data_IF_716306655179
#
_entry.id   IF_716306655179
#
_cell.length_a   1.000
_cell.length_b   1.000
_cell.length_c   1.000
_cell.angle_alpha   90.00
_cell.angle_beta   90.00
_cell.angle_gamma   90.00
#
_symmetry.space_group_name_H-M   'P 1'
#
loop_
_entity.id
_entity.type
_entity.pdbx_description
1 polymer ?
#
# COMPACT_ATOMS: atom_id res chain seq x y z
N UNK A 1 -50.70 32.01 95.53
CA UNK A 1 -49.63 31.92 97.00
C UNK A 1 -48.40 31.11 96.34
N UNK A 2 -47.05 32.14 96.66
CA UNK A 2 -45.91 31.32 96.36
C UNK A 2 -44.98 31.42 95.29
N UNK A 3 -44.54 32.21 94.29
CA UNK A 3 -42.68 31.94 94.61
C UNK A 3 -42.40 30.86 93.92
N UNK A 4 -41.13 31.08 93.06
CA UNK A 4 -39.81 31.73 93.63
C UNK A 4 -39.27 31.40 92.10
N UNK A 5 -38.18 32.35 91.08
CA UNK A 5 -37.25 32.97 90.79
C UNK A 5 -36.22 31.17 90.40
N UNK A 6 -34.93 31.98 89.73
CA UNK A 6 -33.89 31.07 89.37
C UNK A 6 -33.31 31.17 87.69
N UNK A 7 -32.74 32.41 87.54
CA UNK A 7 -31.76 32.39 87.11
C UNK A 7 -30.76 31.66 86.05
N UNK A 8 -30.94 32.67 85.36
CA UNK A 8 -29.23 32.33 84.17
C UNK A 8 -28.34 31.12 84.15
N UNK A 9 -28.15 31.14 82.57
CA UNK A 9 -26.94 30.81 82.23
C UNK A 9 -26.60 31.08 80.31
N UNK A 10 -26.15 31.76 80.31
CA UNK A 10 -25.57 32.24 78.73
C UNK A 10 -24.87 31.03 78.57
N UNK A 11 -24.32 30.47 77.35
CA UNK A 11 -24.07 29.25 76.49
C UNK A 11 -23.77 29.72 75.22
N UNK A 12 -22.94 30.63 74.51
CA UNK A 12 -22.57 30.46 73.24
C UNK A 12 -22.00 29.60 72.91
N UNK A 13 -22.42 28.71 71.70
CA UNK A 13 -21.88 27.97 71.54
C UNK A 13 -21.76 28.24 69.70
N UNK A 14 -20.45 29.01 69.22
CA UNK A 14 -20.16 28.97 68.04
C UNK A 14 -19.78 27.67 67.16
N UNK A 15 -20.67 27.06 66.41
CA UNK A 15 -20.24 26.22 65.60
C UNK A 15 -19.79 26.89 64.09
N UNK A 16 -18.38 26.14 63.84
CA UNK A 16 -17.55 26.65 63.53
C UNK A 16 -18.01 25.61 62.11
N UNK A 17 -18.38 26.28 61.34
CA UNK A 17 -18.48 25.39 59.78
C UNK A 17 -17.33 25.26 59.38
N UNK A 18 -16.90 23.92 59.13
CA UNK A 18 -15.49 23.28 58.32
C UNK A 18 -15.73 23.72 57.26
N UNK A 19 -15.01 24.15 56.91
CA UNK A 19 -15.26 24.42 54.74
C UNK A 19 -14.52 23.29 54.44
N UNK A 20 -15.67 22.51 53.49
CA UNK A 20 -14.88 21.14 52.72
C UNK A 20 -13.99 21.84 51.74
N UNK A 21 -12.61 21.91 51.80
CA UNK A 21 -11.76 22.57 50.93
C UNK A 21 -11.78 20.94 49.71
N UNK A 22 -12.40 21.00 48.50
CA UNK A 22 -12.08 20.51 47.49
C UNK A 22 -10.87 19.99 47.19
N UNK A 23 -10.28 18.74 47.35
CA UNK A 23 -9.26 17.93 47.00
C UNK A 23 -9.59 18.49 45.15
N UNK A 24 -8.62 19.49 44.37
CA UNK A 24 -8.17 19.70 43.36
C UNK A 24 -7.66 18.37 42.81
N UNK A 25 -8.02 18.16 41.61
CA UNK A 25 -7.55 16.53 40.81
C UNK A 25 -5.87 17.24 40.55
N UNK A 26 -5.68 16.03 41.23
CA UNK A 26 -3.77 16.43 40.64
C UNK A 26 -3.48 16.46 39.37
N UNK A 27 -3.44 17.96 38.97
CA UNK A 27 -2.46 18.06 37.96
C UNK A 27 -1.48 17.23 37.51
N UNK A 28 -1.06 16.82 36.37
CA UNK A 28 -0.48 16.20 35.81
C UNK A 28 1.27 16.43 36.13
N UNK A 29 2.35 16.05 36.65
CA UNK A 29 3.38 17.15 36.91
C UNK A 29 4.25 17.25 35.70
N UNK A 30 4.76 18.14 35.57
CA UNK A 30 5.21 19.02 34.01
C UNK A 30 6.21 18.15 33.28
N UNK A 31 6.93 16.91 34.10
CA UNK A 31 7.81 15.97 33.82
C UNK A 31 7.06 15.11 32.93
N UNK A 32 6.05 14.85 33.60
CA UNK A 32 4.92 13.91 32.69
C UNK A 32 4.30 14.09 31.15
N UNK A 33 4.07 15.65 31.09
CA UNK A 33 3.57 16.02 30.21
C UNK A 33 4.96 16.48 29.29
N UNK A 34 5.99 16.37 29.62
CA UNK A 34 6.92 16.12 28.62
C UNK A 34 7.18 14.75 28.26
N UNK A 35 7.38 13.93 29.03
CA UNK A 35 7.47 12.43 28.24
C UNK A 35 6.23 12.58 27.07
N UNK A 36 5.23 12.91 27.37
CA UNK A 36 4.03 12.80 26.72
C UNK A 36 4.34 13.03 24.84
N UNK A 37 4.42 14.66 25.16
CA UNK A 37 4.98 15.38 23.87
C UNK A 37 6.07 14.69 23.32
N UNK A 38 7.26 13.92 23.62
CA UNK A 38 8.64 13.58 23.49
C UNK A 38 7.78 11.93 22.84
N UNK A 39 7.45 11.31 23.37
CA UNK A 39 6.02 10.15 22.77
C UNK A 39 5.57 9.95 21.96
N UNK A 40 4.87 11.16 21.59
CA UNK A 40 4.02 11.66 20.51
C UNK A 40 4.89 12.42 19.38
N UNK A 41 6.16 12.90 20.02
CA UNK A 41 7.06 13.61 18.37
C UNK A 41 7.67 12.26 17.59
N UNK A 42 8.29 11.65 18.91
CA UNK A 42 9.10 10.26 18.51
C UNK A 42 7.95 8.82 17.46
N UNK A 43 6.73 9.08 17.90
CA UNK A 43 5.40 8.26 17.18
C UNK A 43 5.12 9.12 15.66
N UNK A 44 5.17 10.22 15.88
CA UNK A 44 4.66 10.99 14.63
C UNK A 44 6.46 10.70 13.78
N UNK A 45 7.62 10.91 14.16
CA UNK A 45 8.89 11.14 13.42
C UNK A 45 8.93 9.38 12.97
N UNK A 46 8.46 8.55 13.92
CA UNK A 46 8.55 6.93 13.32
C UNK A 46 7.58 6.92 12.06
N UNK A 47 6.19 7.06 12.18
CA UNK A 47 5.14 6.91 11.15
C UNK A 47 5.38 7.97 9.99
N UNK A 48 6.59 9.15 9.79
CA UNK A 48 6.76 9.93 8.78
C UNK A 48 8.11 8.62 8.29
N UNK A 49 8.86 7.91 8.97
CA UNK A 49 9.74 7.74 8.22
C UNK A 49 9.41 6.23 7.61
N UNK A 50 8.48 5.50 8.31
CA UNK A 50 7.32 4.53 7.52
C UNK A 50 6.83 4.87 6.35
N UNK A 51 6.08 6.31 5.81
CA UNK A 51 5.48 6.64 4.70
C UNK A 51 6.62 7.21 3.83
N UNK A 52 8.19 7.89 4.08
CA UNK A 52 9.11 8.61 3.43
C UNK A 52 9.96 7.03 2.42
N UNK A 53 9.66 5.91 2.82
CA UNK A 53 10.49 5.19 1.95
C UNK A 53 10.20 4.66 1.23
N UNK A 54 9.30 5.02 -0.03
CA UNK A 54 8.83 4.22 -1.13
C UNK A 54 10.31 4.78 -2.44
N UNK A 55 11.40 4.31 -2.24
CA UNK A 55 12.22 4.43 -3.14
C UNK A 55 11.46 4.84 -4.53
N UNK A 56 12.18 5.29 -5.83
CA UNK A 56 11.38 5.20 -6.71
C UNK A 56 11.87 3.66 -7.53
N UNK A 57 10.50 2.99 -7.83
CA UNK A 57 11.35 1.61 -8.43
C UNK A 57 12.19 2.33 -10.02
N UNK A 58 13.45 2.08 -10.26
CA UNK A 58 14.50 1.95 -10.80
C UNK A 58 14.06 1.03 -11.94
N UNK A 59 13.43 1.27 -12.91
CA UNK A 59 13.49 0.29 -14.06
C UNK A 59 14.71 -0.20 -14.69
N UNK A 60 14.90 -1.69 -14.71
CA UNK A 60 15.97 -1.90 -15.24
C UNK A 60 16.28 -2.16 -16.59
N UNK A 61 15.40 -2.38 -17.19
CA UNK A 61 15.08 -3.00 -18.54
C UNK A 61 14.70 -1.53 -19.56
N UNK A 62 14.68 -1.48 -20.73
CA UNK A 62 14.34 -0.87 -21.62
C UNK A 62 12.85 -0.41 -21.68
N UNK A 63 12.05 0.23 -22.07
CA UNK A 63 10.77 0.53 -21.76
C UNK A 63 10.37 -0.58 -23.15
N UNK A 64 10.65 -0.75 -24.11
CA UNK A 64 10.66 -1.82 -25.14
C UNK A 64 11.33 -2.75 -25.75
N UNK A 65 11.33 -4.31 -26.12
CA UNK A 65 11.99 -4.96 -26.72
C UNK A 65 11.56 -5.50 -28.37
N UNK A 66 11.99 -5.63 -28.98
CA UNK A 66 11.32 -6.10 -30.17
C UNK A 66 11.00 -7.51 -30.37
N UNK A 67 10.34 -8.04 -30.90
CA UNK A 67 10.16 -9.30 -31.17
C UNK A 67 11.01 -10.34 -31.62
N UNK A 68 11.79 -10.22 -32.15
CA UNK A 68 13.07 -10.66 -32.45
C UNK A 68 13.88 -11.24 -31.13
N UNK A 69 13.82 -9.79 -30.58
CA UNK A 69 14.87 -9.79 -28.96
C UNK A 69 13.91 -10.73 -28.12
N UNK A 70 12.63 -10.72 -28.04
CA UNK A 70 11.71 -11.39 -27.08
C UNK A 70 11.69 -12.78 -27.47
N UNK A 71 11.88 -13.40 -28.57
CA UNK A 71 11.74 -14.57 -28.98
C UNK A 71 13.43 -15.53 -28.48
N UNK A 72 14.66 -14.90 -28.32
CA UNK A 72 15.84 -15.27 -27.68
C UNK A 72 15.43 -15.07 -25.97
N UNK A 73 14.54 -14.69 -25.57
CA UNK A 73 14.29 -14.93 -24.22
C UNK A 73 14.12 -15.87 -23.47
N UNK A 74 14.92 -16.53 -22.23
CA UNK A 74 14.52 -17.76 -21.62
C UNK A 74 13.69 -17.85 -20.39
N UNK A 75 12.91 -18.66 -20.86
CA UNK A 75 11.72 -19.14 -19.77
C UNK A 75 12.13 -19.20 -17.97
N UNK A 76 13.40 -18.95 -18.06
CA UNK A 76 13.85 -19.45 -16.66
C UNK A 76 13.90 -17.70 -15.77
N UNK A 77 14.36 -17.04 -16.85
CA UNK A 77 14.69 -15.73 -16.20
C UNK A 77 13.62 -14.46 -16.64
N UNK A 78 12.49 -15.01 -17.69
CA UNK A 78 11.85 -14.12 -17.83
C UNK A 78 9.96 -14.77 -17.77
N UNK A 79 9.44 -13.82 -17.22
CA UNK A 79 7.94 -13.98 -17.31
C UNK A 79 6.83 -13.38 -18.25
N UNK A 80 6.63 -13.50 -19.13
CA UNK A 80 5.57 -13.42 -20.74
C UNK A 80 4.21 -13.35 -20.45
N UNK A 81 3.61 -11.75 -20.04
CA UNK A 81 2.55 -11.56 -19.49
C UNK A 81 1.58 -11.06 -20.92
N UNK A 82 0.63 -11.76 -20.64
CA UNK A 82 -0.34 -11.52 -22.07
C UNK A 82 -1.55 -10.74 -21.20
N UNK A 83 -1.66 -9.53 -21.94
CA UNK A 83 -2.72 -8.30 -21.33
C UNK A 83 -3.34 -8.17 -22.54
N UNK A 84 -3.68 -9.33 -23.32
CA UNK A 84 -5.06 -9.33 -23.82
C UNK A 84 -6.54 -9.57 -23.64
N UNK A 85 -7.39 -9.75 -24.30
CA UNK A 85 -8.71 -10.19 -24.07
C UNK A 85 -8.94 -11.69 -24.00
N UNK A 86 -9.65 -12.91 -22.91
CA UNK A 86 -9.81 -14.01 -23.36
C UNK A 86 -9.77 -14.36 -24.92
N UNK A 87 -10.73 -13.66 -25.35
CA UNK A 87 -10.94 -14.05 -26.96
C UNK A 87 -9.78 -14.22 -27.62
N UNK A 88 -8.74 -13.10 -27.50
CA UNK A 88 -7.58 -12.73 -28.15
C UNK A 88 -6.91 -13.93 -28.40
N UNK A 89 -6.67 -14.23 -26.88
CA UNK A 89 -5.56 -15.91 -25.91
C UNK A 89 -5.96 -16.87 -26.69
N UNK A 90 -7.26 -17.08 -26.82
CA UNK A 90 -7.89 -18.75 -27.67
C UNK A 90 -7.94 -18.45 -28.66
N UNK A 91 -7.75 -17.20 -29.43
CA UNK A 91 -7.19 -17.81 -31.18
C UNK A 91 -5.55 -17.79 -31.11
N UNK A 92 -4.86 -17.37 -30.49
CA UNK A 92 -3.31 -17.72 -30.50
C UNK A 92 -2.68 -17.20 -29.61
N UNK A 93 -2.09 -17.87 -29.00
CA UNK A 93 -0.97 -16.63 -27.70
C UNK A 93 0.76 -17.77 -27.76
N UNK A 94 1.37 -17.19 -27.08
CA UNK A 94 2.86 -17.37 -26.82
C UNK A 94 2.75 -18.82 -25.37
N UNK A 95 3.29 -19.80 -25.93
CA UNK A 95 3.24 -21.47 -25.19
C UNK A 95 3.33 -20.89 -24.10
N UNK A 96 4.15 -20.33 -23.57
CA UNK A 96 4.25 -20.05 -22.03
C UNK A 96 4.16 -18.85 -21.45
N UNK A 97 3.32 -17.81 -22.26
CA UNK A 97 2.63 -16.48 -21.31
C UNK A 97 1.59 -17.52 -20.22
N UNK A 98 1.11 -15.97 -19.47
CA UNK A 98 0.50 -16.31 -18.83
C UNK A 98 -0.54 -14.99 -18.90
N UNK A 99 -1.69 -15.66 -19.16
CA UNK A 99 -2.82 -14.50 -19.18
C UNK A 99 -3.14 -13.48 -18.12
N UNK A 100 -3.18 -12.47 -17.54
CA UNK A 100 -3.91 -11.34 -17.05
C UNK A 100 -4.71 -10.08 -18.15
N UNK A 101 -5.68 -10.15 -18.39
CA UNK A 101 -6.18 -9.18 -19.01
C UNK A 101 -6.03 -7.81 -18.52
N UNK A 102 -6.07 -6.65 -18.95
CA UNK A 102 -5.94 -5.37 -18.90
C UNK A 102 -6.35 -5.04 -18.06
N UNK A 103 -7.35 -5.04 -17.98
CA UNK A 103 -8.60 -4.54 -17.21
C UNK A 103 -8.63 -5.56 -15.29
N UNK A 104 -7.94 -6.84 -15.56
CA UNK A 104 -8.05 -7.31 -14.10
C UNK A 104 -6.50 -6.83 -13.90
N UNK A 105 -5.40 -6.71 -14.38
CA UNK A 105 -4.05 -6.74 -13.91
C UNK A 105 -3.72 -6.09 -11.91
N UNK A 106 -4.66 -5.23 -12.41
CA UNK A 106 -4.47 -4.54 -11.12
C UNK A 106 -5.08 -5.44 -9.27
N UNK A 107 -5.79 -6.29 -10.03
CA UNK A 107 -6.68 -7.16 -9.24
C UNK A 107 -5.50 -8.40 -8.88
N UNK A 108 -5.06 -8.01 -9.91
CA UNK A 108 -4.35 -9.91 -9.57
C UNK A 108 -2.56 -9.81 -9.97
N UNK A 109 -1.88 -8.69 -9.35
CA UNK A 109 -0.82 -8.42 -9.01
C UNK A 109 -0.02 -9.54 -8.26
N UNK A 110 -0.59 -9.95 -7.45
CA UNK A 110 0.22 -11.11 -6.48
C UNK A 110 0.38 -11.96 -7.52
N UNK A 111 -0.34 -12.26 -8.53
CA UNK A 111 0.03 -13.89 -9.55
C UNK A 111 0.96 -13.46 -10.52
N UNK A 112 2.29 -12.29 -10.41
CA UNK A 112 3.29 -11.84 -11.29
C UNK A 112 4.45 -12.17 -11.04
N UNK A 113 4.80 -12.74 -10.58
CA UNK A 113 6.49 -12.61 -9.60
C UNK A 113 7.19 -11.52 -9.96
N UNK A 114 8.09 -11.59 -8.44
CA UNK A 114 8.25 -9.85 -8.26
C UNK A 114 10.16 -10.48 -8.68
N UNK A 115 10.49 -11.95 -8.74
CA UNK A 115 11.98 -12.39 -8.94
C UNK A 115 12.11 -12.16 -10.14
N UNK A 116 11.72 -12.26 -10.94
CA UNK A 116 12.06 -12.36 -12.56
C UNK A 116 11.59 -11.10 -13.45
N UNK A 117 12.41 -10.89 -14.68
CA UNK A 117 11.89 -9.99 -15.81
C UNK A 117 10.80 -10.33 -16.23
N UNK A 118 10.08 -9.24 -16.28
CA UNK A 118 8.63 -9.02 -17.42
C UNK A 118 8.74 -8.45 -18.40
N UNK A 119 7.95 -9.98 -19.36
CA UNK A 119 7.85 -9.32 -20.54
C UNK A 119 5.89 -9.00 -20.82
N UNK A 120 5.23 -7.82 -20.86
CA UNK A 120 4.21 -7.38 -21.31
C UNK A 120 4.16 -7.49 -23.01
N UNK A 121 2.79 -8.52 -22.97
CA UNK A 121 2.55 -8.65 -24.38
C UNK A 121 0.66 -8.06 -24.70
N UNK A 122 0.66 -7.79 -25.83
CA UNK A 122 -0.51 -7.83 -26.24
C UNK A 122 -0.71 -7.87 -28.05
N UNK A 123 -1.60 -7.20 -28.43
CA UNK A 123 -2.04 -7.21 -29.78
C UNK A 123 -0.36 -6.77 -30.71
N UNK A 124 -0.34 -5.26 -30.51
CA UNK A 124 0.07 -4.31 -31.63
C UNK A 124 1.48 -3.74 -30.81
N UNK A 125 1.51 -3.53 -28.89
CA UNK A 125 2.13 -2.98 -28.11
C UNK A 125 1.20 -2.00 -27.35
N UNK A 126 0.26 -0.94 -27.75
CA UNK A 126 -0.06 -0.14 -27.12
C UNK A 126 -0.90 -0.63 -25.45
N UNK A 127 -1.79 -1.65 -25.79
CA UNK A 127 -1.74 -2.24 -24.24
C UNK A 127 -0.49 -2.56 -23.37
N UNK A 128 0.20 -3.16 -23.94
CA UNK A 128 1.23 -4.05 -22.96
C UNK A 128 2.51 -2.85 -22.60
N UNK A 129 2.44 -1.20 -23.37
CA UNK A 129 3.22 -0.30 -22.55
C UNK A 129 2.21 0.18 -21.49
N UNK A 130 1.16 0.73 -21.78
CA UNK A 130 0.12 0.73 -20.02
C UNK A 130 -0.07 -0.48 -19.44
N UNK A 131 0.11 -1.71 -19.63
CA UNK A 131 0.44 -2.88 -18.46
C UNK A 131 1.80 -2.62 -18.29
N UNK A 132 2.99 -2.19 -18.73
CA UNK A 132 4.04 -2.20 -18.04
C UNK A 132 4.26 -1.10 -17.58
N UNK A 133 4.01 0.14 -17.58
CA UNK A 133 3.98 1.56 -16.76
C UNK A 133 2.74 1.09 -15.30
N UNK A 134 1.72 0.50 -15.84
CA UNK A 134 0.95 -0.14 -14.28
C UNK A 134 1.71 -1.13 -13.71
N UNK A 135 2.85 -1.72 -14.43
CA UNK A 135 3.39 -2.80 -13.18
C UNK A 135 4.32 -2.00 -12.26
N UNK A 136 5.30 -0.86 -12.80
CA UNK A 136 6.29 0.07 -12.47
C UNK A 136 5.96 0.52 -11.76
N UNK A 137 4.60 1.48 -11.33
CA UNK A 137 3.31 2.53 -10.43
C UNK A 137 3.64 1.62 -9.53
N UNK A 138 3.43 -0.14 -9.44
CA UNK A 138 2.82 -1.17 -8.62
C UNK A 138 4.59 -1.62 -7.55
N UNK A 139 5.29 -1.28 -8.03
CA UNK A 139 6.67 -1.48 -7.64
C UNK A 139 7.27 -2.69 -7.73
N UNK A 140 7.17 -2.74 -9.28
CA UNK A 140 8.24 -3.91 -10.03
C UNK A 140 8.84 -3.42 -10.70
N UNK A 141 10.50 -3.49 -10.76
CA UNK A 141 11.65 -2.51 -11.10
C UNK A 141 11.86 -3.63 -12.24
N UNK A 142 11.81 -4.70 -12.97
CA UNK A 142 12.37 -5.28 -14.34
C UNK A 142 10.60 -5.40 -15.20
N UNK A 143 10.62 -4.36 -15.88
CA UNK A 143 9.52 -4.31 -16.41
C UNK A 143 10.06 -3.99 -18.07
N UNK A 144 9.30 -4.47 -18.89
CA UNK A 144 9.45 -4.14 -20.71
C UNK A 144 7.98 -4.82 -21.32
N UNK A 145 7.86 -4.26 -22.49
CA UNK A 145 6.78 -4.22 -23.13
C UNK A 145 7.27 -4.96 -24.43
N UNK A 146 6.74 -5.64 -25.25
CA UNK A 146 7.32 -6.12 -26.55
C UNK A 146 6.51 -4.97 -27.90
N UNK A 147 7.58 -4.73 -28.23
CA UNK A 147 6.67 -3.94 -29.78
C UNK A 147 6.56 -4.48 -30.59
N UNK A 148 4.81 -3.93 -31.01
CA UNK A 148 4.68 -4.89 -32.48
C UNK A 148 3.99 -5.98 -32.06
N UNK A 149 4.28 -6.42 -30.47
CA UNK A 149 2.77 -7.61 -30.19
C UNK A 149 2.73 -8.26 -31.10
N UNK A 150 1.28 -9.71 -30.56
CA UNK A 150 1.20 -10.79 -31.24
C UNK A 150 0.98 -10.73 -32.38
N UNK A 151 0.43 -9.89 -33.66
CA UNK A 151 0.45 -9.38 -34.71
C UNK A 151 2.01 -9.48 -35.65
N UNK A 152 3.38 -9.05 -34.73
CA UNK A 152 4.39 -9.15 -35.38
C UNK A 152 5.20 -10.44 -34.88
N UNK A 153 4.80 -10.77 -33.60
CA UNK A 153 5.22 -12.21 -33.42
C UNK A 153 4.75 -13.50 -34.08
N UNK A 154 3.29 -13.11 -34.63
CA UNK A 154 2.94 -14.65 -35.63
C UNK A 154 3.27 -14.05 -37.18
N UNK A 155 2.98 -13.00 -37.63
CA UNK A 155 4.14 -12.35 -39.02
C UNK A 155 5.53 -12.78 -39.21
N UNK A 156 6.15 -13.24 -38.26
CA UNK A 156 7.40 -13.95 -38.06
C UNK A 156 7.43 -15.18 -37.91
N UNK A 157 6.62 -15.89 -37.83
CA UNK A 157 6.32 -17.28 -37.66
C UNK A 157 6.97 -17.71 -36.32
N UNK A 158 6.70 -17.08 -35.22
CA UNK A 158 7.45 -17.66 -33.64
C UNK A 158 6.09 -18.29 -33.65
N UNK A 159 6.45 -19.16 -32.56
CA UNK A 159 5.79 -20.59 -31.58
C UNK A 159 4.37 -19.62 -31.32
N UNK A 160 3.06 -20.28 -31.55
CA UNK A 160 1.81 -20.08 -30.68
C UNK A 160 0.92 -21.46 -30.93
N UNK A 161 0.14 -20.91 -29.77
CA UNK A 161 -0.92 -21.90 -29.46
C UNK A 161 -1.81 -21.16 -29.51
N UNK A 162 -2.77 -22.32 -29.61
CA UNK A 162 -4.60 -22.07 -29.57
C UNK A 162 -5.41 -22.92 -28.53
N UNK A 163 -6.58 -21.97 -28.04
CA UNK A 163 -7.46 -22.72 -27.21
C UNK A 163 -7.12 -22.05 -25.71
N UNK A 164 -8.12 -22.37 -24.57
CA UNK A 164 -7.69 -21.92 -23.07
C UNK A 164 -6.38 -22.23 -22.65
#
# INVERSE_FOLDING_TARGET
MAKSTGKQKSGNSTTKKAGRVSKGKPLLPLWALALIVVVVFVGAYLVIESLEKKEPVVNTLPSEVSVEDAAKLNQSDWFFLDVREPSEWEEAHIPYATLIPLGELTARLSEIPKDKNIIVVCRSGNRSAVGRDLLLSSGFSSVTSMAGGMSTWQSKGNPVVTGP
#
